data_IF_213402318210
#
_entry.id   IF_213402318210
#
_cell.length_a   1.000
_cell.length_b   1.000
_cell.length_c   1.000
_cell.angle_alpha   90.00
_cell.angle_beta   90.00
_cell.angle_gamma   90.00
#
_symmetry.space_group_name_H-M   'P 1'
#
loop_
_entity.id
_entity.type
_entity.pdbx_description
1 polymer ?
#
# COMPACT_ATOMS: atom_id res chain seq x y z
N UNK A 1 9.45 11.92 -16.30
CA UNK A 1 9.73 10.46 -15.79
C UNK A 1 9.86 10.16 -14.78
N UNK A 2 8.59 9.59 -14.08
CA UNK A 2 8.77 8.53 -12.57
C UNK A 2 10.09 7.35 -13.00
N UNK A 3 11.30 7.50 -11.90
CA UNK A 3 12.29 7.24 -11.99
C UNK A 3 11.81 5.84 -10.48
N UNK A 4 11.83 4.33 -10.51
CA UNK A 4 11.88 3.53 -9.26
C UNK A 4 13.27 2.96 -9.24
N UNK A 5 13.80 3.85 -8.14
CA UNK A 5 15.21 3.29 -7.59
C UNK A 5 15.34 2.20 -6.79
N UNK A 6 16.18 1.23 -6.59
CA UNK A 6 16.21 0.14 -5.84
C UNK A 6 15.84 0.30 -4.37
N UNK A 7 15.96 1.56 -3.75
CA UNK A 7 15.82 2.18 -2.60
C UNK A 7 14.43 1.88 -1.89
N UNK A 8 13.43 1.71 -3.15
CA UNK A 8 12.26 2.25 -3.17
C UNK A 8 11.64 1.06 -2.94
N UNK A 9 11.93 0.02 -3.19
CA UNK A 9 12.40 -1.33 -3.10
C UNK A 9 12.65 -2.13 -1.82
N UNK A 10 11.22 -2.97 -1.19
CA UNK A 10 11.52 -3.84 0.38
C UNK A 10 11.33 -5.08 0.26
N UNK A 11 12.28 -6.16 -0.40
CA UNK A 11 11.76 -7.29 -0.84
C UNK A 11 11.99 -8.09 0.93
N UNK A 12 11.27 -9.13 0.88
CA UNK A 12 11.40 -9.90 2.09
C UNK A 12 10.79 -9.34 3.48
N UNK A 13 9.43 -8.64 3.11
CA UNK A 13 9.08 -7.90 4.37
C UNK A 13 8.07 -8.84 5.07
N UNK A 14 7.29 -8.32 6.37
CA UNK A 14 6.43 -9.45 6.78
C UNK A 14 5.61 -8.16 7.64
N UNK A 15 4.13 -8.51 7.36
CA UNK A 15 2.94 -7.85 8.30
C UNK A 15 1.86 -8.92 8.61
N UNK A 16 1.43 -8.61 9.32
CA UNK A 16 0.21 -9.58 10.37
C UNK A 16 -1.13 -9.34 9.83
N UNK A 17 -1.49 -8.22 8.97
CA UNK A 17 -2.02 -8.09 8.63
C UNK A 17 -2.34 -6.74 7.60
N UNK A 18 -3.40 -6.57 6.93
CA UNK A 18 -3.15 -5.07 5.73
C UNK A 18 -3.10 -3.91 5.91
N UNK A 19 -3.59 -3.42 7.39
CA UNK A 19 -3.47 -2.47 7.85
C UNK A 19 -1.79 -2.30 8.03
N UNK A 20 -1.35 -2.86 8.87
CA UNK A 20 0.06 -2.84 9.11
C UNK A 20 1.11 -2.94 7.17
N UNK A 21 0.90 -3.78 6.76
CA UNK A 21 0.98 -3.85 5.81
C UNK A 21 1.03 -1.95 4.77
N UNK A 22 -0.21 -1.41 5.11
CA UNK A 22 -0.15 -0.06 4.58
C UNK A 22 0.39 1.15 5.40
N UNK A 23 0.48 0.81 6.98
CA UNK A 23 1.39 1.58 7.08
C UNK A 23 3.02 1.46 7.13
N UNK A 24 3.22 0.32 6.92
CA UNK A 24 4.77 0.13 6.27
C UNK A 24 4.99 1.38 5.23
N UNK A 25 4.15 0.82 3.79
CA UNK A 25 4.15 1.83 3.18
C UNK A 25 3.95 3.19 3.04
N UNK A 26 3.41 3.69 4.07
CA UNK A 26 2.76 4.80 4.28
C UNK A 26 4.19 5.51 4.98
N UNK A 27 4.94 4.93 6.10
CA UNK A 27 5.94 5.03 6.54
C UNK A 27 7.12 5.17 5.59
N UNK A 28 7.06 4.48 4.79
CA UNK A 28 8.33 4.88 3.84
C UNK A 28 8.06 6.04 3.26
N UNK A 29 6.79 6.16 2.54
CA UNK A 29 6.75 7.47 1.41
C UNK A 29 7.00 8.66 2.63
N UNK A 30 6.73 8.50 3.64
CA UNK A 30 6.92 10.05 4.47
C UNK A 30 8.40 9.85 5.06
N UNK A 31 9.34 8.94 4.95
CA UNK A 31 10.63 9.00 4.90
C UNK A 31 11.19 9.16 3.67
N UNK A 32 10.63 8.83 2.47
CA UNK A 32 11.44 9.48 1.68
C UNK A 32 10.95 10.67 0.97
N UNK A 33 10.08 11.64 1.62
CA UNK A 33 9.52 13.24 1.87
C UNK A 33 8.27 12.79 0.44
N UNK A 34 7.69 11.47 0.04
CA UNK A 34 6.90 12.00 -0.50
C UNK A 34 5.32 12.55 -0.32
N UNK A 35 5.14 12.43 1.16
CA UNK A 35 3.74 12.51 1.69
C UNK A 35 4.07 13.19 3.00
N UNK A 36 3.21 13.63 3.72
CA UNK A 36 3.18 14.35 5.14
C UNK A 36 2.65 12.90 6.10
N UNK A 37 2.53 12.80 6.86
CA UNK A 37 2.39 11.84 7.92
C UNK A 37 0.84 11.29 7.94
N UNK A 38 -0.05 12.31 7.98
CA UNK A 38 -1.28 12.06 7.83
C UNK A 38 -1.78 11.40 6.66
N UNK A 39 -0.98 11.31 5.40
CA UNK A 39 -1.47 10.23 4.12
C UNK A 39 -1.54 8.99 4.97
N UNK A 40 -1.37 8.25 5.93
CA UNK A 40 -2.03 6.93 6.03
C UNK A 40 -3.32 6.63 6.38
N UNK A 41 -3.70 7.85 6.57
CA UNK A 41 -4.79 8.10 7.11
C UNK A 41 -5.68 8.08 5.59
N UNK A 42 -5.35 8.89 5.32
CA UNK A 42 -6.16 8.14 3.80
C UNK A 42 -6.14 7.05 2.97
N UNK A 43 -4.81 6.48 2.74
CA UNK A 43 -4.23 5.09 3.09
C UNK A 43 -5.65 4.33 2.98
N UNK A 44 -5.62 3.98 4.64
CA UNK A 44 -6.40 3.15 5.25
C UNK A 44 -7.86 3.70 5.14
N UNK A 45 -8.36 4.77 5.03
CA UNK A 45 -10.13 5.15 4.57
C UNK A 45 -10.53 4.23 3.46
N UNK A 46 -9.43 4.52 2.60
CA UNK A 46 -9.29 4.15 1.26
C UNK A 46 -9.49 2.88 0.97
N UNK A 47 -9.32 2.10 1.79
CA UNK A 47 -8.62 0.49 1.76
C UNK A 47 -10.18 0.12 2.62
N UNK A 48 -10.74 1.08 3.31
CA UNK A 48 -11.52 0.67 4.43
C UNK A 48 -13.22 0.61 3.13
N UNK A 49 -13.53 1.47 2.59
CA UNK A 49 -14.46 1.55 1.32
C UNK A 49 -14.29 0.86 0.44
N UNK A 50 -13.20 0.39 -0.11
CA UNK A 50 -13.13 -0.83 -1.09
C UNK A 50 -11.60 -1.63 -1.16
N UNK A 51 -11.46 -2.83 -1.32
CA UNK A 51 -10.23 -3.53 -1.09
C UNK A 51 -9.64 -2.86 -2.64
N UNK A 52 -8.21 -2.54 -2.32
CA UNK A 52 -7.07 -1.83 -3.47
C UNK A 52 -6.39 -3.19 -3.77
N UNK A 53 -6.71 -4.52 -3.92
CA UNK A 53 -6.36 -5.44 -4.22
C UNK A 53 -6.52 -5.73 -5.55
N UNK A 54 -5.84 -5.64 -6.80
CA UNK A 54 -6.19 -5.67 -7.84
C UNK A 54 -5.99 -7.18 -8.91
N UNK A 55 -5.84 -8.45 -7.32
CA UNK A 55 -6.01 -9.92 -8.50
C UNK A 55 -4.18 -10.23 -8.46
N UNK A 56 -3.83 -10.91 -8.69
CA UNK A 56 -2.70 -11.87 -8.90
C UNK A 56 -1.30 -11.37 -8.42
N UNK A 57 -1.98 -11.27 -6.62
CA UNK A 57 -0.89 -10.99 -5.80
C UNK A 57 -0.54 -9.62 -5.73
N UNK A 58 -1.08 -8.68 -6.28
CA UNK A 58 -0.66 -7.12 -6.07
C UNK A 58 -1.84 -6.30 -5.11
N UNK A 59 -1.52 -5.63 -4.56
CA UNK A 59 -2.34 -4.47 -3.95
C UNK A 59 -1.95 -3.59 -4.52
N UNK A 60 -2.85 -2.14 -4.53
CA UNK A 60 -2.50 -0.57 -4.24
C UNK A 60 -2.67 0.33 -3.91
N UNK A 61 -2.83 0.28 -2.27
CA UNK A 61 -2.83 1.16 -1.32
C UNK A 61 -2.59 2.66 -1.71
N UNK A 62 -3.44 3.88 -1.58
CA UNK A 62 -3.21 4.97 -2.04
C UNK A 62 -4.65 5.59 -1.42
N UNK A 63 -4.11 7.25 -1.20
CA UNK A 63 -4.74 7.67 -0.37
C UNK A 63 -6.06 8.50 -1.15
N UNK A 64 -7.20 9.17 -0.92
CA UNK A 64 -8.45 9.64 -0.48
C UNK A 64 -7.93 11.17 -1.41
N UNK A 65 -9.74 11.07 -2.19
CA UNK A 65 -8.78 13.01 -2.67
C UNK A 65 -8.82 14.00 -1.39
N UNK A 66 -9.65 13.38 0.02
CA UNK A 66 -9.49 14.23 0.85
C UNK A 66 -7.98 14.55 1.82
N UNK A 67 -6.80 13.86 1.41
CA UNK A 67 -5.91 13.29 1.55
C UNK A 67 -4.65 14.26 0.45
N UNK A 68 -5.57 14.08 -0.37
CA UNK A 68 -4.11 14.89 -1.89
C UNK A 68 -3.46 15.90 -1.38
N UNK A 69 -3.80 16.85 -0.65
CA UNK A 69 -3.04 18.03 0.24
C UNK A 69 -1.43 17.54 0.71
N UNK A 70 -1.49 16.31 1.37
CA UNK A 70 -0.74 15.79 2.09
C UNK A 70 0.66 15.08 0.70
N UNK A 71 0.21 15.32 -0.28
CA UNK A 71 1.38 14.65 -1.44
C UNK A 71 2.34 16.14 -1.36
N UNK A 72 3.71 15.84 -0.89
CA UNK A 72 4.53 17.00 -1.35
C UNK A 72 4.61 16.45 -2.76
N UNK A 73 5.60 15.29 -2.98
CA UNK A 73 5.71 14.86 -4.89
C UNK A 73 5.69 13.34 -4.62
N UNK A 74 4.66 13.45 -5.99
CA UNK A 74 4.41 11.71 -6.38
C UNK A 74 5.79 11.00 -6.44
N UNK A 75 5.97 9.79 -6.04
CA UNK A 75 6.56 8.90 -5.65
C UNK A 75 5.61 7.40 -5.06
N UNK A 76 7.14 6.45 -5.59
CA UNK A 76 6.26 4.57 -5.28
C UNK A 76 7.01 4.43 -4.12
N UNK A 77 6.63 3.72 -3.30
CA UNK A 77 7.20 2.45 -2.44
C UNK A 77 6.77 1.29 -2.88
N UNK A 78 7.69 0.26 -3.12
CA UNK A 78 7.02 -1.13 -3.19
C UNK A 78 7.36 -2.16 -2.42
N UNK A 79 6.40 -3.30 -1.56
CA UNK A 79 6.78 -3.85 -0.49
C UNK A 79 6.66 -5.47 -0.89
N UNK A 80 7.66 -6.55 -1.20
CA UNK A 80 7.41 -7.51 -1.04
C UNK A 80 7.02 -8.39 0.30
N UNK A 81 5.78 -9.13 0.47
CA UNK A 81 5.41 -9.97 1.46
C UNK A 81 5.48 -11.25 0.92
N UNK A 82 6.78 -12.03 1.19
CA UNK A 82 6.48 -13.50 0.65
C UNK A 82 5.59 -14.90 1.60
N UNK A 83 5.60 -14.21 2.69
CA UNK A 83 4.23 -14.96 2.90
C UNK A 83 2.93 -14.98 2.96
N UNK A 84 3.36 -13.64 2.11
CA UNK A 84 1.61 -12.85 1.96
C UNK A 84 1.18 -11.86 3.12
N UNK A 85 0.05 -11.35 2.82
CA UNK A 85 -1.08 -10.70 3.66
C UNK A 85 -2.08 -11.12 3.34
N UNK A 86 -2.81 -11.33 4.62
CA UNK A 86 -4.10 -11.43 4.07
C UNK A 86 -5.16 -10.30 3.74
N UNK A 87 -5.33 -10.32 2.63
CA UNK A 87 -6.11 -8.51 2.00
C UNK A 87 -7.54 -8.94 1.79
N UNK A 88 -8.73 -8.97 2.54
CA UNK A 88 -9.87 -8.52 2.62
C UNK A 88 -10.27 -10.26 3.11
N UNK A 89 -11.72 -10.54 3.16
CA UNK A 89 -12.72 -11.58 3.34
C UNK A 89 -12.01 -12.78 2.69
N UNK A 90 -11.69 -13.48 2.68
CA UNK A 90 -11.46 -14.82 2.31
C UNK A 90 -12.86 -16.17 2.79
N UNK A 91 -13.31 -16.94 1.75
CA UNK A 91 -14.50 -17.97 1.64
C UNK A 91 -13.66 -18.56 2.69
N UNK A 92 -14.40 -18.96 3.89
CA UNK A 92 -14.36 -20.26 4.75
C UNK A 92 -14.86 -21.60 3.96
N UNK A 93 -13.87 -22.70 3.70
CA UNK A 93 -12.63 -22.62 4.26
C UNK A 93 -12.25 -23.67 3.03
N UNK A 94 -11.20 -22.75 2.01
CA UNK A 94 -9.98 -23.89 1.87
C UNK A 94 -8.85 -22.61 1.64
N UNK A 95 -8.29 -22.45 2.75
CA UNK A 95 -6.92 -21.22 2.63
C UNK A 95 -7.50 -19.95 3.21
N UNK A 96 -6.69 -18.93 4.10
CA UNK A 96 -6.94 -17.72 4.01
C UNK A 96 -6.15 -17.35 2.39
N UNK A 97 -6.86 -16.26 1.74
CA UNK A 97 -6.16 -15.67 0.32
C UNK A 97 -5.02 -14.98 1.08
N UNK A 98 -3.60 -15.74 0.89
CA UNK A 98 -2.47 -15.29 1.00
C UNK A 98 -2.24 -14.44 -0.02
N UNK A 99 -2.65 -13.24 -0.16
CA UNK A 99 -2.08 -12.11 -0.90
C UNK A 99 -2.80 -10.81 -0.96
N UNK A 100 -1.88 -9.84 -0.83
CA UNK A 100 -0.52 -10.14 -2.00
C UNK A 100 0.55 -10.48 -1.64
N UNK A 101 1.86 -10.81 -2.30
CA UNK A 101 3.02 -10.93 -2.29
C UNK A 101 3.71 -9.87 -2.59
N UNK A 102 2.94 -8.81 -3.11
CA UNK A 102 3.56 -7.24 -3.92
C UNK A 102 2.43 -6.44 -3.41
N UNK A 103 3.20 -5.06 -2.31
CA UNK A 103 2.43 -4.30 -2.18
C UNK A 103 3.09 -3.17 -2.78
N UNK A 104 2.50 -1.75 -3.80
CA UNK A 104 2.88 -0.68 -4.18
C UNK A 104 2.15 0.70 -3.75
N UNK A 105 2.48 1.49 -3.27
CA UNK A 105 1.75 2.65 -3.28
C UNK A 105 2.31 3.84 -4.50
N UNK A 106 1.94 4.27 -5.03
CA UNK A 106 1.84 5.93 -5.96
C UNK A 106 1.19 6.34 -5.35
N UNK A 107 1.91 8.00 -5.02
CA UNK A 107 1.73 8.89 -3.71
C UNK A 107 0.60 9.82 -4.73
N UNK A 108 1.11 9.91 -6.21
CA UNK A 108 0.60 10.74 -6.81
C UNK A 108 -1.30 10.59 -7.10
N UNK A 109 -1.75 9.15 -6.38
CA UNK A 109 -2.50 8.21 -7.65
C UNK A 109 -4.20 8.55 -6.44
N UNK A 110 -4.33 9.86 -6.37
CA UNK A 110 -5.91 9.68 -5.46
C UNK A 110 -6.86 9.76 -6.70
N UNK A 111 -7.51 8.40 -6.22
CA UNK A 111 -8.31 8.80 -7.58
C UNK A 111 -9.72 9.25 -7.22
N UNK A 112 -10.39 9.64 -7.43
CA UNK A 112 -12.18 10.28 -7.33
C UNK A 112 -13.18 9.52 -6.98
#
# INVERSE_FOLDING_TARGET
MFQLSVQDIHPGQQAGNKEEAIRQVASALVSAGNVAEGYVNGMLAREQQTSTFLGNGIAIPHGTTDTRDQVLKTGVQVYQFPQGVTWGKGRPPMLPLVSPPVLMNISGYCVS
#
